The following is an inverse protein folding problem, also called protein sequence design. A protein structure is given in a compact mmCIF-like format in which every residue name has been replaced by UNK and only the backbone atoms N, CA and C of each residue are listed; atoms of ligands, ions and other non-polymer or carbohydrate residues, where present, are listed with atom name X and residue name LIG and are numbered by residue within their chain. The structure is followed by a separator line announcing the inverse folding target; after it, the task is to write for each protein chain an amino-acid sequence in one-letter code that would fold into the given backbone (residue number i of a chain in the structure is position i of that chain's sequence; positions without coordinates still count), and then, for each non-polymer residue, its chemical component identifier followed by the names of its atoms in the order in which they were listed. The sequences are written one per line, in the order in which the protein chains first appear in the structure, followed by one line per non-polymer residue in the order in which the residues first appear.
data_IF_465500088919
#
_entry.id   IF_465500088919
#
_cell.length_a   1.000
_cell.length_b   1.000
_cell.length_c   1.000
_cell.angle_alpha   90.00
_cell.angle_beta   90.00
_cell.angle_gamma   90.00
#
_symmetry.space_group_name_H-M   'P 1'
#
loop_
_entity.id
_entity.type
_entity.pdbx_description
1 polymer ?
#
# COMPACT_ATOMS: atom_id res chain seq x y z
N UNK A 1 -1.87 -24.73 9.94
CA UNK A 1 -2.75 -23.60 9.83
C UNK A 1 -3.24 -23.34 8.61
N UNK A 2 -3.97 -23.30 8.01
CA UNK A 2 -4.18 -23.69 6.74
C UNK A 2 -3.88 -21.96 6.02
N UNK A 3 -3.51 -21.58 4.84
CA UNK A 3 -3.36 -20.65 4.13
C UNK A 3 -4.32 -19.92 3.61
N UNK A 4 -4.31 -18.50 4.05
CA UNK A 4 -5.53 -17.54 3.78
C UNK A 4 -6.40 -17.63 2.44
N UNK A 5 -5.59 -17.93 1.40
CA UNK A 5 -6.38 -18.48 0.15
C UNK A 5 -7.35 -19.26 0.17
N UNK A 6 -6.47 -20.52 0.81
CA UNK A 6 -7.72 -21.66 1.23
C UNK A 6 -9.10 -21.27 2.27
N UNK A 7 -8.89 -20.54 3.34
CA UNK A 7 -9.72 -20.23 3.84
C UNK A 7 -10.86 -19.03 3.16
N UNK A 8 -10.23 -18.25 2.40
CA UNK A 8 -11.00 -17.39 1.42
C UNK A 8 -11.41 -17.93 0.28
N UNK A 9 -11.09 -19.71 0.02
CA UNK A 9 -11.51 -20.48 -0.98
C UNK A 9 -11.57 -19.93 -2.40
N UNK A 10 -9.99 -19.17 -2.52
CA UNK A 10 -9.62 -19.01 -3.89
C UNK A 10 -8.18 -19.71 -4.15
N UNK A 11 -7.72 -19.44 -5.27
CA UNK A 11 -6.74 -20.03 -5.57
C UNK A 11 -5.48 -19.17 -5.07
N UNK A 12 -4.19 -19.83 -5.18
CA UNK A 12 -2.91 -19.27 -4.82
C UNK A 12 -2.87 -17.97 -5.73
N UNK A 13 -2.72 -17.74 -7.15
CA UNK A 13 -2.95 -17.01 -8.14
C UNK A 13 -3.41 -15.86 -8.54
N UNK A 14 -5.18 -16.19 -7.84
CA UNK A 14 -6.04 -15.40 -6.88
C UNK A 14 -5.99 -14.59 -6.24
N UNK A 15 -5.13 -14.90 -5.25
CA UNK A 15 -4.79 -14.53 -3.67
C UNK A 15 -3.42 -13.70 -4.32
N UNK A 16 -2.28 -13.72 -5.08
CA UNK A 16 -1.30 -13.28 -5.49
C UNK A 16 -1.86 -11.95 -6.38
N UNK A 17 -2.66 -12.08 -7.09
CA UNK A 17 -3.28 -10.73 -7.98
C UNK A 17 -4.28 -10.49 -7.04
N UNK A 18 -4.94 -10.53 -5.73
CA UNK A 18 -5.48 -9.52 -5.37
C UNK A 18 -4.62 -8.89 -4.41
N UNK A 19 -3.62 -9.65 -3.76
CA UNK A 19 -2.31 -8.43 -3.09
C UNK A 19 -1.87 -7.74 -3.79
N UNK A 20 -1.49 -7.99 -5.33
CA UNK A 20 -0.61 -6.94 -6.05
C UNK A 20 -1.42 -5.83 -6.31
N UNK A 21 -3.09 -6.33 -6.61
CA UNK A 21 -3.92 -4.91 -6.80
C UNK A 21 -4.44 -4.14 -5.50
N UNK A 22 -4.23 -4.67 -4.27
CA UNK A 22 -4.64 -4.00 -3.08
C UNK A 22 -3.31 -3.53 -2.68
N UNK A 23 -2.25 -3.77 -3.44
CA UNK A 23 -0.64 -2.77 -3.49
C UNK A 23 -1.17 -1.74 -4.55
N UNK A 24 -1.74 -1.80 -5.34
CA UNK A 24 -1.65 -0.50 -6.61
C UNK A 24 -2.65 -0.03 -5.81
N UNK A 25 -3.68 -0.58 -6.03
CA UNK A 25 -4.69 0.50 -5.29
C UNK A 25 -4.59 1.58 -4.24
N UNK A 26 -4.13 1.02 -3.15
CA UNK A 26 -3.55 1.24 -2.05
C UNK A 26 -2.37 2.73 -2.19
N UNK A 27 -1.45 2.14 -3.62
CA UNK A 27 -0.13 3.45 -3.81
C UNK A 27 -0.88 4.52 -4.33
N UNK A 28 -1.71 4.17 -5.11
CA UNK A 28 -2.66 5.02 -6.11
C UNK A 28 -3.80 6.24 -5.25
N UNK A 29 -4.39 5.45 -4.29
CA UNK A 29 -5.15 6.69 -3.44
C UNK A 29 -4.63 7.34 -2.53
N UNK A 30 -2.69 7.30 -2.04
CA UNK A 30 -2.01 8.34 -1.71
C UNK A 30 -1.01 9.14 -2.84
N UNK A 31 -1.15 8.83 -4.09
CA UNK A 31 -0.73 9.38 -4.88
C UNK A 31 -1.82 11.34 -5.41
N UNK A 32 -1.16 12.16 -5.45
CA UNK A 32 -1.73 13.32 -6.23
C UNK A 32 -1.36 13.09 -7.75
N UNK A 33 -0.33 12.70 -8.21
CA UNK A 33 0.32 12.46 -9.64
C UNK A 33 0.67 11.08 -9.80
N UNK A 34 0.79 11.04 -11.30
CA UNK A 34 0.98 9.63 -11.92
C UNK A 34 2.77 9.46 -11.45
N UNK A 35 3.36 10.47 -11.30
CA UNK A 35 4.99 10.82 -11.08
C UNK A 35 5.25 10.24 -9.43
N UNK A 36 4.37 10.44 -8.34
CA UNK A 36 4.29 10.39 -6.96
C UNK A 36 3.93 8.73 -7.10
N UNK A 37 2.92 8.51 -7.66
CA UNK A 37 2.86 6.86 -7.69
C UNK A 37 3.72 5.92 -8.28
N UNK A 38 4.36 6.46 -9.19
CA UNK A 38 5.41 5.16 -9.58
C UNK A 38 6.84 5.53 -8.26
N UNK A 39 6.71 6.97 -8.08
CA UNK A 39 7.88 7.15 -6.35
C UNK A 39 7.31 6.35 -5.59
N UNK A 40 6.01 5.93 -5.02
CA UNK A 40 5.57 5.18 -4.24
C UNK A 40 6.18 3.52 -4.38
N UNK A 41 5.31 3.53 -5.52
CA UNK A 41 5.96 1.85 -6.21
C UNK A 41 7.59 1.38 -6.08
N UNK A 42 8.71 2.49 -6.30
CA UNK A 42 9.97 2.28 -6.34
C UNK A 42 10.56 2.54 -4.62
N UNK A 43 9.97 3.12 -3.86
CA UNK A 43 10.36 3.49 -2.41
C UNK A 43 10.06 1.74 -1.52
N UNK A 44 11.23 1.52 -1.33
CA UNK A 44 11.49 -0.08 -0.19
C UNK A 44 10.97 0.55 1.20
N UNK A 45 10.93 1.50 1.53
CA UNK A 45 10.28 2.04 3.06
C UNK A 45 9.12 1.63 2.76
N UNK A 46 8.30 2.21 1.52
CA UNK A 46 7.08 2.25 1.94
C UNK A 46 6.42 0.80 1.51
N UNK A 47 7.24 0.24 0.88
CA UNK A 47 7.03 -1.19 0.38
C UNK A 47 6.73 -2.06 1.63
N UNK A 48 8.24 -1.74 1.94
CA UNK A 48 8.17 -2.49 3.51
C UNK A 48 6.86 -2.41 4.11
N UNK A 49 6.74 -0.78 4.69
CA UNK A 49 5.49 -0.50 5.69
C UNK A 49 4.40 -1.56 5.22
N UNK A 50 4.20 -1.27 4.03
CA UNK A 50 2.91 -1.95 3.37
C UNK A 50 3.06 -3.51 3.57
N UNK A 51 3.72 -4.11 3.68
CA UNK A 51 3.94 -5.35 3.50
C UNK A 51 3.80 -5.60 4.51
N UNK A 52 4.63 -5.13 6.20
CA UNK A 52 4.21 -4.96 7.43
C UNK A 52 2.86 -5.02 8.19
N UNK A 53 2.01 -4.26 7.55
CA UNK A 53 0.90 -3.38 8.21
C UNK A 53 -0.03 -5.06 7.26
N UNK A 54 0.41 -5.50 6.45
CA UNK A 54 -0.45 -6.60 5.10
C UNK A 54 -0.49 -7.67 6.32
N UNK A 55 0.97 -8.03 6.84
CA UNK A 55 1.12 -9.14 7.75
C UNK A 55 0.47 -9.22 8.89
N UNK A 56 -0.03 -7.66 9.66
CA UNK A 56 -0.91 -7.75 10.87
C UNK A 56 -2.32 -7.85 10.48
N UNK A 57 -2.90 -7.36 9.32
CA UNK A 57 -3.96 -7.35 8.81
C UNK A 57 -4.25 -9.13 8.47
N UNK A 58 -3.33 -9.76 7.91
CA UNK A 58 -3.71 -11.52 7.76
C UNK A 58 -3.04 -11.98 9.64
N UNK A 59 -2.55 -11.39 10.11
CA UNK A 59 -2.11 -12.38 11.72
C UNK A 59 -3.87 -12.27 12.44
N UNK A 60 -3.98 -10.81 12.41
CA UNK A 60 -5.74 -10.43 12.73
C UNK A 60 -6.79 -11.20 11.86
N UNK A 61 -6.59 -11.26 10.72
CA UNK A 61 -7.60 -11.76 10.16
C UNK A 61 -7.69 -13.55 11.01
N UNK A 62 -6.31 -14.08 10.59
CA UNK A 62 -6.14 -15.38 11.18
C UNK A 62 -6.95 -15.92 12.70
N UNK A 63 -6.32 -14.96 13.73
CA UNK A 63 -7.05 -14.73 15.25
C UNK A 63 -8.52 -14.57 15.24
N UNK A 64 -9.52 -14.45 13.79
CA UNK A 64 -10.67 -14.35 14.09
C UNK A 64 -10.93 -15.17 13.34
N UNK A 65 -10.39 -16.45 12.60
CA UNK A 65 -10.93 -16.90 12.13
C UNK A 65 -11.00 -18.86 12.60
N UNK A 66 -9.86 -18.42 13.24
CA UNK A 66 -9.46 -19.41 14.06
C UNK A 66 -10.48 -20.42 15.40
N UNK A 67 -11.30 -19.08 15.66
CA UNK A 67 -12.17 -19.54 16.95
C UNK A 67 -13.32 -20.42 15.88
N UNK A 68 -13.91 -20.42 14.52
CA UNK A 68 -14.32 -21.21 13.72
C UNK A 68 -14.12 -22.05 12.96
N UNK A 69 -12.52 -22.65 13.31
CA UNK A 69 -12.33 -23.46 12.27
C UNK A 69 -13.17 -25.27 13.27
N UNK A 70 -13.75 -25.58 11.76
CA UNK A 70 -15.11 -26.59 12.05
C UNK A 70 -15.94 -26.65 12.25
N UNK A 71 -16.52 -24.99 12.34
CA UNK A 71 -17.91 -24.79 12.26
C UNK A 71 -18.57 -24.67 11.12
N UNK A 72 -20.08 -25.35 11.16
CA UNK A 72 -21.00 -25.12 9.96
C UNK A 72 -21.55 -23.87 9.72
N UNK A 73 -21.47 -23.14 11.03
CA UNK A 73 -22.21 -21.69 10.80
C UNK A 73 -21.24 -20.56 9.68
N UNK A 74 -20.30 -20.84 10.04
CA UNK A 74 -19.50 -20.17 9.27
C UNK A 74 -19.34 -20.11 7.88
N UNK A 75 -19.53 -19.53 6.66
CA UNK A 75 -19.10 -19.99 5.12
C UNK A 75 -18.20 -18.71 4.97
N UNK A 76 -17.32 -19.58 3.46
CA UNK A 76 -15.98 -18.98 2.87
C UNK A 76 -16.67 -17.24 2.76
N UNK A 77 -17.99 -16.89 2.46
CA UNK A 77 -18.66 -15.60 2.28
C UNK A 77 -18.01 -15.26 3.56
N UNK A 78 -18.69 -15.50 4.70
CA UNK A 78 -17.99 -14.59 6.02
C UNK A 78 -17.02 -14.50 6.35
N UNK A 79 -15.67 -15.43 5.90
CA UNK A 79 -14.61 -15.37 5.72
C UNK A 79 -14.17 -13.85 4.62
N UNK A 80 -14.60 -14.52 3.69
CA UNK A 80 -14.12 -12.56 2.96
C UNK A 80 -14.76 -11.59 3.23
N UNK A 81 -16.10 -11.53 3.85
CA UNK A 81 -16.32 -10.21 4.11
C UNK A 81 -15.37 -9.55 5.79
N UNK A 82 -15.47 -10.65 6.74
CA UNK A 82 -14.03 -10.16 7.33
C UNK A 82 -12.85 -9.86 6.96
N UNK A 83 -12.26 -10.72 6.17
CA UNK A 83 -10.82 -10.28 5.40
C UNK A 83 -11.05 -8.82 4.73
N UNK A 84 -11.89 -8.36 4.27
CA UNK A 84 -12.71 -7.12 3.32
C UNK A 84 -12.40 -6.14 4.17
N UNK A 85 -13.38 -6.37 5.55
CA UNK A 85 -13.35 -5.51 6.28
C UNK A 85 -11.92 -4.94 7.33
N UNK A 86 -11.12 -6.13 7.43
CA UNK A 86 -9.71 -5.62 7.55
C UNK A 86 -8.60 -4.98 6.43
N UNK A 87 -8.84 -5.10 5.47
CA UNK A 87 -8.62 -4.11 4.07
C UNK A 87 -8.66 -3.53 4.10
N UNK A 88 -10.27 -2.69 4.41
CA UNK A 88 -10.47 -1.45 4.38
C UNK A 88 -9.79 -0.90 5.62
N UNK A 89 -9.78 -1.25 6.64
CA UNK A 89 -9.04 -0.38 7.61
C UNK A 89 -6.95 0.19 7.38
N UNK A 90 -6.59 -1.09 6.55
CA UNK A 90 -5.55 -0.60 5.74
C UNK A 90 -5.32 0.96 5.61
N UNK A 91 -6.77 1.14 4.46
CA UNK A 91 -6.45 2.35 3.79
C UNK A 91 -6.67 3.47 4.55
N UNK A 92 -7.00 3.73 6.24
CA UNK A 92 -6.97 4.71 6.79
C UNK A 92 -5.82 4.31 7.25
N UNK A 93 -4.93 3.79 6.79
CA UNK A 93 -3.55 3.97 7.74
C UNK A 93 -2.67 4.48 6.80
N UNK A 94 -1.59 5.28 7.05
CA UNK A 94 -0.53 5.48 6.18
C UNK A 94 0.73 5.93 6.52
N UNK A 95 1.72 5.92 6.10
CA UNK A 95 3.33 5.94 6.60
C UNK A 95 2.99 7.98 6.46
N UNK A 96 2.69 8.96 7.09
CA UNK A 96 2.81 10.36 6.45
C UNK A 96 4.13 10.73 6.42
N UNK A 97 4.79 10.15 7.13
CA UNK A 97 6.63 11.14 7.21
C UNK A 97 7.12 10.86 5.83
N UNK A 98 6.44 9.42 5.42
CA UNK A 98 7.63 8.30 4.14
C UNK A 98 6.71 8.89 3.00
N UNK A 99 5.39 9.45 2.82
CA UNK A 99 4.37 10.06 1.97
C UNK A 99 5.13 11.39 1.78
N UNK A 100 5.44 12.37 3.01
CA UNK A 100 5.82 13.73 2.57
C UNK A 100 7.13 13.85 2.08
N UNK A 101 7.77 12.93 2.27
CA UNK A 101 9.09 12.73 1.26
C UNK A 101 9.48 12.60 -0.04
N UNK A 102 7.84 11.96 -0.46
CA UNK A 102 7.73 11.67 -1.90
C UNK A 102 6.85 12.60 -2.64
N UNK A 103 6.22 13.54 -1.84
CA UNK A 103 5.10 14.98 -2.26
C UNK A 103 6.25 15.96 -2.02
N UNK A 104 7.42 15.81 -1.89
CA UNK A 104 8.62 16.72 -1.97
C UNK A 104 9.04 16.93 -3.40
N UNK A 105 8.74 17.13 -4.21
CA UNK A 105 9.50 17.22 -5.68
C UNK A 105 10.22 18.41 -5.17
N UNK A 106 11.44 17.86 -5.39
CA UNK A 106 12.54 18.78 -5.38
C UNK A 106 12.30 19.65 -6.53
N UNK A 107 11.30 21.08 -6.73
CA UNK A 107 11.23 22.02 -7.12
C UNK A 107 13.16 22.36 -7.05
N UNK A 108 14.22 21.46 -7.13
CA UNK A 108 15.77 22.74 -6.95
C UNK A 108 15.86 23.44 -8.06
N UNK A 109 15.48 24.99 -7.22
CA UNK A 109 16.16 26.08 -7.94
C UNK A 109 17.24 26.15 -8.05
N UNK A 110 17.68 25.45 -9.46
CA UNK A 110 19.44 25.77 -9.41
C UNK A 110 19.31 26.83 -9.37
N UNK A 111 20.64 27.44 -8.03
CA UNK A 111 20.94 28.47 -8.25
C UNK A 111 22.59 28.56 -9.36
N UNK A 112 21.97 29.26 -10.15
CA UNK A 112 22.81 29.89 -11.53
C UNK A 112 23.63 31.23 -11.26
N UNK A 113 24.40 30.75 -10.71
CA UNK A 113 25.72 32.24 -10.80
C UNK A 113 26.46 32.37 -12.12
N UNK A 114 25.30 33.93 -12.35
CA UNK A 114 26.32 34.48 -13.86
C UNK A 114 27.01 35.39 -13.25
N UNK A 115 27.79 36.04 -12.64
CA UNK A 115 28.85 36.90 -12.89
C UNK A 115 28.10 37.26 -11.15
N UNK A 116 27.81 38.67 -11.23
CA UNK A 116 26.98 39.18 -9.54
C UNK A 116 25.28 39.40 -9.80
N UNK A 117 25.20 38.41 -11.04
CA UNK A 117 23.25 38.38 -10.78
C UNK A 117 22.65 36.68 -10.84
N UNK A 118 21.75 36.84 -9.32
CA UNK A 118 21.91 35.46 -9.16
C UNK A 118 20.08 35.15 -9.85
N UNK A 119 20.07 34.37 -10.60
CA UNK A 119 18.64 34.15 -11.02
C UNK A 119 18.28 32.23 -10.94
N UNK A 120 16.87 32.82 -10.67
CA UNK A 120 16.03 31.35 -10.25
C UNK A 120 15.25 30.96 -11.23
N UNK A 121 15.41 29.90 -11.44
CA UNK A 121 14.93 29.22 -12.75
C UNK A 121 14.40 27.61 -12.08
N UNK A 122 13.24 27.42 -12.25
CA UNK A 122 12.58 26.11 -11.98
C UNK A 122 12.80 25.11 -13.56
N UNK A 123 13.80 24.46 -12.99
CA UNK A 123 14.26 23.56 -14.16
C UNK A 123 12.77 22.67 -13.39
N UNK A 124 12.24 22.13 -14.94
CA UNK A 124 11.02 21.15 -15.04
C UNK A 124 12.09 20.16 -15.79
N UNK A 125 13.23 19.08 -15.13
CA UNK A 125 13.57 17.44 -15.52
C UNK A 125 12.35 16.45 -15.83
N UNK A 126 12.23 16.96 -17.06
CA UNK A 126 11.30 15.62 -17.81
C UNK A 126 12.11 14.27 -17.92
#
# INVERSE_FOLDING_TARGET
MKPIHEILGITKDQHNKYMLDLWKNWAESNAGTTRQWQKILGSSAINRWFLNELSIIETTFRNKVQRFEGSNTVTVVDHRKCFNGLVTELFQHFPKPLLDEISKDHFGAVEMKYGEVTIFTSLNLN
#
